data_IF_650807879874
#
_entry.id   IF_650807879874
#
_cell.length_a   1.000
_cell.length_b   1.000
_cell.length_c   1.000
_cell.angle_alpha   90.00
_cell.angle_beta   90.00
_cell.angle_gamma   90.00
#
_symmetry.space_group_name_H-M   'P 1'
#
loop_
_entity.id
_entity.type
_entity.pdbx_description
1 polymer ?
#
# COMPACT_ATOMS: atom_id res chain seq x y z
N UNK A 1 -4.80 -23.22 4.51
CA UNK A 1 -4.06 -23.02 5.64
C UNK A 1 -4.54 -21.51 6.21
N UNK A 2 -5.24 -21.29 7.19
CA UNK A 2 -5.66 -20.10 8.39
C UNK A 2 -5.39 -18.31 7.40
N UNK A 3 -6.36 -17.87 6.44
CA UNK A 3 -6.53 -16.71 6.21
C UNK A 3 -7.03 -16.13 7.94
N UNK A 4 -6.42 -15.27 8.50
CA UNK A 4 -6.55 -15.13 10.25
C UNK A 4 -7.32 -13.52 9.12
N UNK A 5 -8.62 -13.33 9.95
CA UNK A 5 -9.06 -12.26 9.57
C UNK A 5 -8.11 -10.99 9.94
N UNK A 6 -7.19 -10.26 8.91
CA UNK A 6 -6.35 -9.20 9.62
C UNK A 6 -6.79 -8.15 9.38
N UNK A 7 -7.04 -7.42 10.81
CA UNK A 7 -7.65 -6.25 10.18
C UNK A 7 -6.66 -5.01 10.48
N UNK A 8 -6.80 -3.95 9.30
CA UNK A 8 -6.07 -2.86 8.97
C UNK A 8 -6.29 -1.52 9.73
N UNK A 9 -6.90 -1.60 10.51
CA UNK A 9 -7.59 -0.77 11.16
C UNK A 9 -6.87 0.45 12.50
N UNK A 10 -5.52 0.30 12.33
CA UNK A 10 -4.31 0.81 13.09
C UNK A 10 -2.61 0.20 12.43
N UNK A 11 -1.82 1.19 12.95
CA UNK A 11 -0.81 1.02 12.37
C UNK A 11 0.25 0.16 13.36
N UNK A 12 -0.41 -0.57 13.70
CA UNK A 12 0.28 -2.35 14.28
C UNK A 12 -0.73 -3.38 13.35
N UNK A 13 -1.74 -3.34 12.78
CA UNK A 13 -2.08 -4.13 11.61
C UNK A 13 -1.34 -4.61 10.26
N UNK A 14 -0.87 -2.40 10.05
CA UNK A 14 -0.36 -2.17 8.98
C UNK A 14 1.22 -2.52 8.93
N UNK A 15 1.47 -2.40 10.16
CA UNK A 15 3.11 -3.08 10.21
C UNK A 15 3.49 -4.39 10.08
N UNK A 16 2.30 -5.38 10.72
CA UNK A 16 2.17 -7.10 10.45
C UNK A 16 1.99 -7.11 9.06
N UNK A 17 1.04 -6.39 8.26
CA UNK A 17 0.80 -6.82 7.13
C UNK A 17 2.14 -6.47 5.59
N UNK A 18 2.75 -5.17 5.94
CA UNK A 18 4.08 -4.62 5.14
C UNK A 18 5.16 -4.89 6.03
N UNK A 19 5.33 -5.56 7.13
CA UNK A 19 6.46 -5.92 7.58
C UNK A 19 7.99 -6.88 6.66
N UNK A 20 7.71 -7.43 5.58
CA UNK A 20 8.31 -8.03 4.48
C UNK A 20 8.91 -6.71 3.71
N UNK A 21 8.44 -5.53 3.47
CA UNK A 21 8.87 -4.27 2.62
C UNK A 21 10.43 -4.15 3.45
N UNK A 22 9.62 -3.87 4.95
CA UNK A 22 11.07 -3.13 5.55
C UNK A 22 12.90 -3.66 5.65
N UNK A 23 12.72 -4.73 4.79
CA UNK A 23 14.16 -5.84 4.78
C UNK A 23 14.15 -5.62 3.39
N UNK A 24 13.96 -4.94 2.68
CA UNK A 24 14.43 -4.90 0.97
C UNK A 24 15.12 -3.90 0.53
N UNK A 25 16.31 -4.31 0.16
CA UNK A 25 17.55 -3.58 -0.47
C UNK A 25 17.16 -2.62 -1.10
N UNK A 26 16.29 -2.77 -1.88
CA UNK A 26 15.42 -1.88 -3.33
C UNK A 26 14.01 -1.44 -2.48
N UNK A 27 13.62 -0.24 -2.71
CA UNK A 27 12.24 -0.19 -3.00
C UNK A 27 11.71 -1.00 -4.05
N UNK A 28 10.19 -1.38 -2.86
CA UNK A 28 9.37 -2.16 -2.99
C UNK A 28 7.97 -1.76 -2.83
N UNK A 29 6.99 -2.10 -3.92
CA UNK A 29 5.63 -1.48 -3.18
C UNK A 29 4.48 -2.73 -2.96
N UNK A 30 3.69 -2.46 -2.06
CA UNK A 30 2.91 -3.30 -1.76
C UNK A 30 1.58 -2.79 -1.50
N UNK A 31 0.49 -3.49 -1.69
CA UNK A 31 -1.44 -3.59 -1.71
C UNK A 31 -2.13 -4.24 -0.81
N UNK A 32 -2.49 -3.80 0.13
CA UNK A 32 -3.69 -4.17 0.82
C UNK A 32 -5.20 -4.26 0.80
N UNK A 33 -5.74 -5.05 -0.07
CA UNK A 33 -6.84 -4.64 -0.45
C UNK A 33 -8.45 -5.11 0.73
N UNK A 34 -9.16 -4.02 0.49
CA UNK A 34 -9.87 -4.68 1.84
C UNK A 34 -11.73 -4.46 1.74
N UNK A 35 -12.43 -5.17 2.49
CA UNK A 35 -13.82 -4.69 1.88
C UNK A 35 -14.14 -3.53 2.93
N UNK A 36 -15.57 -3.79 2.81
CA UNK A 36 -16.57 -2.77 3.50
C UNK A 36 -16.10 -2.70 4.79
N UNK A 37 -16.15 -3.82 5.72
CA UNK A 37 -15.64 -3.61 7.09
C UNK A 37 -14.39 -3.19 7.27
N UNK A 38 -12.90 -2.70 6.49
CA UNK A 38 -11.83 -2.48 6.69
C UNK A 38 -11.22 -3.84 6.79
N UNK A 39 -11.61 -5.22 6.27
CA UNK A 39 -10.65 -6.49 6.44
C UNK A 39 -9.88 -6.57 5.23
N UNK A 40 -8.92 -6.82 5.77
CA UNK A 40 -7.75 -7.90 4.31
C UNK A 40 -7.93 -8.50 3.56
N UNK A 41 -8.19 -8.52 2.32
CA UNK A 41 -9.22 -9.97 1.66
C UNK A 41 -8.20 -10.05 0.29
N UNK A 42 -7.40 -9.31 0.37
CA UNK A 42 -6.18 -9.99 -0.41
C UNK A 42 -4.56 -8.55 -0.38
N UNK A 43 -3.35 -9.48 -0.28
CA UNK A 43 -2.23 -8.62 -0.30
C UNK A 43 -1.90 -8.96 -1.68
N UNK A 44 -0.63 -7.81 -2.01
CA UNK A 44 -0.43 -8.12 -3.37
C UNK A 44 0.98 -7.44 -3.23
N UNK A 45 2.17 -7.65 -3.97
CA UNK A 45 3.60 -6.83 -3.42
C UNK A 45 4.87 -7.27 -4.33
N UNK A 46 5.44 -6.37 -5.17
CA UNK A 46 5.92 -6.12 -6.26
C UNK A 46 7.62 -7.34 -6.15
N UNK A 47 7.43 -8.44 -6.41
CA UNK A 47 8.74 -9.13 -6.43
C UNK A 47 9.83 -8.39 -7.01
N UNK A 48 11.06 -8.69 -6.37
CA UNK A 48 12.72 -8.46 -6.13
C UNK A 48 13.23 -9.14 -7.45
N UNK A 49 13.11 -8.81 -8.78
CA UNK A 49 13.40 -9.50 -10.02
C UNK A 49 13.25 -9.14 -11.23
N UNK A 50 12.38 -8.20 -11.02
CA UNK A 50 11.78 -7.44 -12.13
C UNK A 50 12.67 -6.20 -12.53
N UNK A 51 12.63 -5.96 -13.77
CA UNK A 51 13.40 -4.67 -13.88
C UNK A 51 12.63 -3.10 -13.41
N UNK A 52 13.42 -2.61 -12.16
CA UNK A 52 12.86 -1.23 -11.86
C UNK A 52 11.61 -1.69 -10.79
N UNK A 53 11.88 -1.50 -9.61
CA UNK A 53 11.18 -1.33 -8.04
C UNK A 53 9.79 -0.91 -8.02
N UNK A 54 9.17 -0.98 -9.29
CA UNK A 54 7.78 0.28 -9.65
C UNK A 54 6.81 -0.90 -10.39
N UNK A 55 7.02 -2.18 -10.56
CA UNK A 55 6.17 -2.97 -11.08
C UNK A 55 4.79 -3.31 -11.31
N UNK A 56 4.60 -3.02 -9.89
CA UNK A 56 2.31 -2.80 -10.36
C UNK A 56 2.03 -1.99 -10.75
N UNK A 57 1.92 -1.92 -11.54
CA UNK A 57 1.37 -0.64 -12.05
C UNK A 57 -0.04 -0.68 -11.51
N UNK A 58 -0.39 0.90 -11.64
CA UNK A 58 -1.66 1.58 -11.16
C UNK A 58 -2.79 0.80 -11.46
N UNK A 59 -2.46 0.80 -12.88
CA UNK A 59 -3.84 -0.14 -13.79
C UNK A 59 -3.63 -1.55 -13.41
N UNK A 60 -3.09 -2.74 -12.86
CA UNK A 60 -3.30 -3.74 -12.52
C UNK A 60 -3.89 -3.91 -11.09
N UNK A 61 -3.34 -3.02 -10.44
CA UNK A 61 -3.90 -2.66 -8.94
C UNK A 61 -5.23 -2.73 -9.27
N UNK A 62 -5.51 -1.13 -9.63
CA UNK A 62 -6.81 -1.30 -10.24
C UNK A 62 -7.93 -2.67 -10.50
N UNK A 63 -7.14 -3.12 -11.56
CA UNK A 63 -8.32 -4.46 -11.91
C UNK A 63 -8.23 -5.38 -11.03
N UNK A 64 -7.25 -5.64 -10.54
CA UNK A 64 -7.60 -6.61 -9.39
C UNK A 64 -8.30 -6.00 -8.39
N UNK A 65 -8.48 -4.73 -7.42
CA UNK A 65 -9.71 -4.38 -6.42
C UNK A 65 -10.59 -4.52 -7.14
N UNK A 66 -11.37 -3.78 -8.21
CA UNK A 66 -12.68 -4.45 -9.17
C UNK A 66 -13.01 -6.05 -8.87
N UNK A 67 -11.80 -6.33 -9.22
CA UNK A 67 -11.83 -7.88 -9.54
C UNK A 67 -12.40 -8.73 -8.07
N UNK A 68 -11.81 -8.20 -6.50
CA UNK A 68 -11.58 -8.56 -5.67
C UNK A 68 -13.36 -7.78 -4.80
N UNK A 69 -14.14 -7.19 -5.77
CA UNK A 69 -15.30 -6.45 -5.33
C UNK A 69 -14.50 -5.50 -3.59
N UNK A 70 -13.16 -4.82 -4.26
CA UNK A 70 -12.61 -3.97 -2.79
C UNK A 70 -13.06 -3.05 -2.90
N UNK A 71 -13.54 -2.53 -1.09
CA UNK A 71 -14.28 -1.13 -0.62
C UNK A 71 -12.75 -0.23 -0.92
N UNK A 72 -11.44 -0.76 -0.49
CA UNK A 72 -10.63 -0.03 -0.04
C UNK A 72 -9.09 -0.60 -0.39
N UNK A 73 -8.33 0.22 -1.03
CA UNK A 73 -6.74 -0.52 -0.77
C UNK A 73 -5.95 0.71 -0.01
N UNK A 74 -5.35 -0.42 0.32
CA UNK A 74 -3.72 0.99 1.40
C UNK A 74 -2.79 0.41 0.35
N UNK A 75 -2.07 1.48 -0.27
CA UNK A 75 -0.89 0.92 -0.51
C UNK A 75 0.60 1.52 0.19
N UNK A 76 1.67 0.65 -0.17
CA UNK A 76 2.47 1.01 0.71
C UNK A 76 3.76 0.85 0.42
N UNK A 77 5.12 1.31 0.47
CA UNK A 77 6.08 0.94 0.13
C UNK A 77 7.50 1.15 0.58
N UNK A 78 8.92 0.59 0.53
CA UNK A 78 9.44 0.97 1.89
C UNK A 78 10.57 2.26 1.22
N UNK A 79 11.30 2.74 2.32
CA UNK A 79 12.41 3.47 1.98
C UNK A 79 14.05 2.66 2.30
N UNK A 80 14.57 2.51 1.51
CA UNK A 80 15.93 1.32 2.06
C UNK A 80 16.57 2.64 2.88
N UNK A 81 16.67 3.85 2.57
CA UNK A 81 17.34 4.89 3.00
C UNK A 81 17.10 4.88 4.46
N UNK A 82 16.20 4.08 5.49
CA UNK A 82 15.52 4.68 6.51
C UNK A 82 15.01 5.92 6.80
N UNK A 83 14.64 7.17 6.06
CA UNK A 83 14.04 8.05 6.02
C UNK A 83 12.81 7.82 5.51
N UNK A 84 11.54 8.36 6.28
CA UNK A 84 9.96 7.93 6.58
C UNK A 84 9.66 9.05 5.76
N UNK A 85 10.06 10.39 5.25
CA UNK A 85 9.87 11.24 4.87
C UNK A 85 9.40 11.00 2.62
N UNK A 86 8.16 11.20 2.61
CA UNK A 86 7.44 11.17 1.31
C UNK A 86 8.16 12.34 0.52
N UNK A 87 8.85 11.80 -0.81
CA UNK A 87 9.13 12.57 -1.71
C UNK A 87 7.67 12.96 -2.65
N UNK A 88 8.50 13.83 -3.49
CA UNK A 88 7.42 14.68 -4.46
C UNK A 88 7.12 13.64 -5.24
N UNK A 89 7.89 12.66 -5.88
CA UNK A 89 7.04 11.32 -5.99
C UNK A 89 6.60 11.10 -5.82
N UNK A 90 6.59 10.49 -4.66
CA UNK A 90 5.52 9.74 -3.68
C UNK A 90 4.12 10.09 -3.12
N UNK A 91 4.25 11.54 -3.55
CA UNK A 91 3.55 12.72 -3.40
C UNK A 91 2.33 12.23 -5.04
N UNK A 92 2.95 12.64 -5.57
CA UNK A 92 2.23 12.88 -7.72
C UNK A 92 1.61 11.32 -7.26
N UNK A 93 2.31 10.12 -7.30
CA UNK A 93 1.80 9.18 -7.50
C UNK A 93 0.78 8.65 -6.44
N UNK A 94 0.82 8.99 -5.16
CA UNK A 94 -0.53 8.82 -4.01
C UNK A 94 -1.77 9.46 -4.56
N UNK A 95 -1.38 11.03 -5.18
CA UNK A 95 -3.05 11.82 -5.60
C UNK A 95 -3.53 10.74 -6.98
N UNK A 96 -2.47 10.81 -8.09
CA UNK A 96 -2.85 9.92 -8.83
C UNK A 96 -3.61 8.57 -8.49
N UNK A 97 -3.11 7.69 -7.63
CA UNK A 97 -3.76 6.77 -7.02
C UNK A 97 -5.37 7.17 -6.55
N UNK A 98 -5.28 7.90 -5.51
CA UNK A 98 -6.40 8.58 -4.95
C UNK A 98 -7.29 8.87 -6.08
N UNK A 99 -7.07 9.21 -7.46
CA UNK A 99 -8.19 9.56 -8.24
C UNK A 99 -8.71 8.64 -8.76
N UNK A 100 -7.79 7.65 -9.19
CA UNK A 100 -8.00 6.66 -10.00
C UNK A 100 -8.71 5.25 -9.21
N UNK A 101 -8.35 5.04 -7.99
CA UNK A 101 -9.63 4.33 -7.57
C UNK A 101 -10.94 4.86 -6.68
N UNK A 102 -10.77 6.62 -6.84
CA UNK A 102 -11.82 7.07 -6.80
C UNK A 102 -13.18 7.16 -7.58
N UNK A 103 -12.89 7.38 -8.74
CA UNK A 103 -13.19 7.30 -9.97
C UNK A 103 -13.87 5.82 -10.59
N UNK A 104 -13.47 4.46 -9.67
CA UNK A 104 -13.95 3.01 -9.58
C UNK A 104 -14.77 2.77 -8.32
N UNK A 105 -14.76 3.88 -7.34
CA UNK A 105 -15.67 3.67 -6.38
C UNK A 105 -15.09 2.93 -5.03
N UNK A 106 -13.62 2.72 -5.03
CA UNK A 106 -12.31 2.17 -4.32
C UNK A 106 -11.97 3.54 -3.22
N UNK A 107 -11.65 2.94 -2.46
CA UNK A 107 -11.19 4.10 -1.50
C UNK A 107 -9.60 3.87 -1.42
N UNK A 108 -8.94 5.02 -1.98
CA UNK A 108 -7.43 4.65 -1.51
C UNK A 108 -7.26 5.12 0.55
N UNK A 109 -7.48 4.37 1.27
CA UNK A 109 -7.71 4.27 2.90
C UNK A 109 -6.40 5.03 3.36
N UNK A 110 -5.02 4.70 2.82
CA UNK A 110 -3.83 5.34 3.16
C UNK A 110 -3.20 4.54 1.91
N UNK A 111 -1.68 5.32 2.29
CA UNK A 111 -0.16 5.61 1.85
C UNK A 111 0.54 5.35 3.03
N UNK A 112 1.08 3.96 2.83
CA UNK A 112 2.48 3.73 3.98
C UNK A 112 3.59 3.57 3.71
N UNK A 113 4.45 4.43 4.58
CA UNK A 113 5.99 4.35 4.03
C UNK A 113 6.20 3.42 5.28
N UNK A 114 7.45 2.19 5.05
CA UNK A 114 7.79 1.39 5.80
C UNK A 114 9.14 1.82 5.61
N UNK A 115 9.67 1.85 7.36
CA UNK A 115 11.33 2.32 7.43
C UNK A 115 11.10 0.90 8.10
N UNK A 116 12.82 1.17 8.48
CA UNK A 116 12.75 -0.08 9.29
C UNK A 116 12.82 0.19 10.92
N UNK A 117 12.35 1.22 11.27
CA UNK A 117 12.35 2.03 12.51
C UNK A 117 10.85 2.55 12.47
N UNK A 118 10.50 2.51 11.51
CA UNK A 118 9.19 3.13 11.88
C UNK A 118 8.15 2.93 10.51
N UNK A 119 6.63 3.39 10.89
CA UNK A 119 5.72 4.31 9.86
C UNK A 119 5.35 5.23 9.65
N UNK A 120 5.35 5.58 8.60
CA UNK A 120 4.87 7.47 7.82
C UNK A 120 3.27 6.59 7.37
N UNK A 121 2.57 7.26 7.67
CA UNK A 121 0.99 7.85 7.25
C UNK A 121 0.92 9.03 6.10
N UNK A 122 0.90 8.51 5.11
CA UNK A 122 0.23 9.96 4.03
C UNK A 122 -1.32 10.46 4.78
N UNK A 123 -2.08 9.81 5.02
CA UNK A 123 -3.58 10.32 5.65
C UNK A 123 -3.01 10.95 6.98
N UNK A 124 -2.20 10.18 7.70
CA UNK A 124 -2.04 11.16 9.30
C UNK A 124 -1.16 12.52 8.63
N UNK A 125 -0.41 12.64 8.23
CA UNK A 125 0.69 13.91 7.06
C UNK A 125 -0.82 14.64 6.74
N UNK A 126 -1.99 14.18 6.22
CA UNK A 126 -2.70 15.25 5.72
C UNK A 126 -2.35 15.48 3.98
N UNK A 127 -1.67 14.95 3.70
CA UNK A 127 -1.12 14.34 2.33
C UNK A 127 -2.28 13.55 1.16
N UNK A 128 -2.75 13.10 1.76
CA UNK A 128 -4.08 12.32 0.79
C UNK A 128 -5.38 12.44 1.36
#
# INVERSE_FOLDING_TARGET
MTSANQCLVDIGGARRIFAPLGGAAIELAAFAFLDRQHRVIAIRQGEAGHVSAVDLSLRLVAREALSLEAAGVVMAHNHPSADGRPSESDIAVTRSAAQVFGRLDVTLVDHVIVTRTGLTSFRALGLL
#
